data_IF_127151355214
#
_entry.id   IF_127151355214
#
_cell.length_a   1.000
_cell.length_b   1.000
_cell.length_c   1.000
_cell.angle_alpha   90.00
_cell.angle_beta   90.00
_cell.angle_gamma   90.00
#
_symmetry.space_group_name_H-M   'P 1'
#
loop_
_entity.id
_entity.type
_entity.pdbx_description
1 polymer ?
#
# COMPACT_ATOMS: atom_id res chain seq x y z
N UNK A 1 -17.26 23.78 -2.60
CA UNK A 1 -16.18 23.14 -2.80
C UNK A 1 -16.59 21.26 -2.57
N UNK A 2 -15.84 21.20 -3.74
CA UNK A 2 -15.51 19.76 -3.84
C UNK A 2 -14.64 18.85 -2.31
N UNK A 3 -14.90 17.98 -1.85
CA UNK A 3 -13.94 17.53 -0.82
C UNK A 3 -12.33 17.21 -1.60
N UNK A 4 -11.68 17.48 -0.82
CA UNK A 4 -9.79 17.20 -1.19
C UNK A 4 -9.87 15.54 -2.18
N UNK A 5 -10.38 14.84 -1.43
CA UNK A 5 -10.25 13.55 -2.09
C UNK A 5 -11.53 13.62 -3.11
N UNK A 6 -12.50 14.30 -3.86
CA UNK A 6 -13.40 14.28 -4.81
C UNK A 6 -12.61 14.27 -6.28
N UNK A 7 -12.88 13.84 -6.90
CA UNK A 7 -12.25 14.04 -7.98
C UNK A 7 -13.34 13.98 -9.37
N UNK A 8 -13.13 15.20 -9.85
CA UNK A 8 -13.99 15.41 -11.23
C UNK A 8 -13.92 14.51 -12.37
N UNK A 9 -14.76 13.60 -12.89
CA UNK A 9 -14.32 12.18 -13.95
C UNK A 9 -14.53 12.81 -14.84
N UNK A 10 -14.94 13.51 -15.71
CA UNK A 10 -15.14 14.05 -16.97
C UNK A 10 -14.01 15.21 -17.46
N UNK A 11 -14.12 15.14 -18.61
CA UNK A 11 -13.23 16.42 -19.76
C UNK A 11 -13.83 17.63 -19.39
N UNK A 12 -12.87 18.77 -19.92
CA UNK A 12 -12.86 19.97 -20.23
C UNK A 12 -14.70 19.64 -21.19
N UNK A 13 -14.27 19.25 -22.25
CA UNK A 13 -15.41 19.31 -23.19
C UNK A 13 -16.40 18.70 -22.42
N UNK A 14 -16.57 17.74 -22.18
CA UNK A 14 -17.69 16.92 -21.65
C UNK A 14 -18.04 18.03 -20.11
N UNK A 15 -17.48 18.29 -19.51
CA UNK A 15 -17.79 19.29 -18.56
C UNK A 15 -18.51 20.71 -18.91
N UNK A 16 -18.45 21.30 -20.19
CA UNK A 16 -18.94 22.22 -21.06
C UNK A 16 -20.56 21.84 -20.98
N UNK A 17 -20.24 20.84 -21.98
CA UNK A 17 -21.43 20.17 -22.58
C UNK A 17 -22.54 19.82 -21.80
N UNK A 18 -22.09 19.56 -20.44
CA UNK A 18 -23.06 19.22 -18.94
C UNK A 18 -23.12 20.49 -18.10
N UNK A 19 -22.44 21.46 -18.38
CA UNK A 19 -22.96 23.02 -17.84
C UNK A 19 -21.86 22.69 -16.71
N UNK A 20 -20.77 22.44 -16.47
CA UNK A 20 -19.86 22.03 -14.79
C UNK A 20 -19.02 22.53 -14.65
N UNK A 21 -18.32 22.90 -16.14
CA UNK A 21 -17.22 23.42 -16.35
C UNK A 21 -16.71 24.51 -14.93
N UNK A 22 -17.02 24.81 -13.69
CA UNK A 22 -16.66 25.35 -12.86
C UNK A 22 -16.32 24.67 -11.79
N UNK A 23 -16.99 23.13 -11.79
CA UNK A 23 -16.38 22.24 -10.93
C UNK A 23 -15.14 21.45 -12.12
N UNK A 24 -14.70 21.33 -13.30
CA UNK A 24 -14.04 20.56 -13.49
C UNK A 24 -12.78 21.68 -13.20
N UNK A 25 -12.93 23.30 -13.71
CA UNK A 25 -12.17 24.32 -12.99
C UNK A 25 -11.26 23.90 -11.86
N UNK A 26 -12.56 23.85 -10.91
CA UNK A 26 -12.17 23.68 -9.23
C UNK A 26 -11.14 22.46 -8.91
N UNK A 27 -11.43 20.72 -10.06
CA UNK A 27 -10.91 20.12 -9.41
C UNK A 27 -9.35 20.18 -10.66
N UNK A 28 -9.10 20.95 -11.38
CA UNK A 28 -7.64 21.15 -11.76
C UNK A 28 -7.02 21.64 -11.29
N UNK A 29 -7.74 23.20 -10.17
CA UNK A 29 -6.72 24.05 -9.80
C UNK A 29 -6.05 23.06 -8.24
N UNK A 30 -7.22 22.28 -7.55
CA UNK A 30 -7.02 21.48 -6.86
C UNK A 30 -5.80 20.06 -7.39
N UNK A 31 -6.42 19.73 -8.60
CA UNK A 31 -4.62 18.49 -8.93
C UNK A 31 -2.86 20.09 -8.72
N UNK A 32 -3.31 20.85 -9.80
CA UNK A 32 -2.16 21.56 -9.29
C UNK A 32 -1.44 21.57 -8.00
N UNK A 33 -2.19 22.17 -7.29
CA UNK A 33 -2.06 22.08 -5.67
C UNK A 33 -1.30 21.29 -5.42
N UNK A 34 -2.30 19.78 -5.54
CA UNK A 34 -1.59 18.33 -4.90
C UNK A 34 -0.02 18.30 -5.93
N UNK A 35 0.25 18.52 -7.08
CA UNK A 35 1.39 18.52 -7.74
C UNK A 35 2.35 19.55 -7.12
N UNK A 36 2.30 20.96 -6.61
CA UNK A 36 3.00 21.85 -6.03
C UNK A 36 3.33 20.88 -4.14
N UNK A 37 2.34 20.32 -3.44
CA UNK A 37 2.15 19.72 -2.59
C UNK A 37 3.54 18.53 -2.61
N UNK A 38 3.35 17.55 -3.78
CA UNK A 38 4.26 16.80 -4.03
C UNK A 38 5.57 17.23 -4.26
N UNK A 39 5.53 18.37 -4.85
CA UNK A 39 7.53 18.87 -4.59
C UNK A 39 7.78 19.69 -3.74
N UNK A 40 7.00 20.03 -2.61
CA UNK A 40 7.21 20.17 -1.56
C UNK A 40 7.54 19.31 -0.74
N UNK A 41 6.69 18.32 -0.86
CA UNK A 41 7.11 16.92 0.55
C UNK A 41 8.45 15.99 -0.20
N UNK A 42 9.10 16.16 -1.51
CA UNK A 42 10.46 15.56 -2.09
C UNK A 42 11.70 16.57 -1.67
N UNK A 43 11.55 17.91 -1.69
CA UNK A 43 12.19 19.23 -1.40
C UNK A 43 12.65 19.12 0.30
N UNK A 44 11.21 18.58 0.85
CA UNK A 44 11.42 18.51 2.67
C UNK A 44 12.50 17.25 3.19
N UNK A 45 11.85 16.03 2.26
CA UNK A 45 12.54 14.91 2.62
C UNK A 45 13.12 13.97 1.95
N UNK A 46 14.31 15.10 0.63
CA UNK A 46 15.40 14.58 -0.06
C UNK A 46 16.57 14.84 0.66
N UNK A 47 16.95 14.25 1.03
CA UNK A 47 18.69 14.67 1.42
C UNK A 47 19.89 15.06 0.53
N UNK A 48 19.40 14.87 -0.80
CA UNK A 48 20.44 15.28 -1.62
C UNK A 48 20.61 13.86 -2.20
N UNK A 49 20.61 12.13 -1.56
CA UNK A 49 20.84 11.11 -2.17
C UNK A 49 19.78 10.18 -1.97
N UNK A 50 18.85 10.06 -0.62
CA UNK A 50 17.98 9.51 -0.24
C UNK A 50 16.82 10.33 -0.09
N UNK A 51 15.50 9.57 -0.65
CA UNK A 51 13.88 10.57 0.03
C UNK A 51 13.77 9.19 1.40
N UNK A 52 12.78 10.30 2.12
CA UNK A 52 12.83 9.63 3.53
C UNK A 52 11.74 8.39 3.45
N UNK A 53 11.68 7.43 3.98
CA UNK A 53 10.44 6.79 3.85
C UNK A 53 9.12 7.83 4.68
N UNK A 54 8.33 7.66 4.11
CA UNK A 54 6.73 8.16 4.67
C UNK A 54 6.82 9.42 4.02
N UNK A 55 7.42 9.85 3.32
CA UNK A 55 6.95 11.34 2.32
C UNK A 55 6.37 11.52 1.88
N UNK A 56 5.49 10.53 1.11
CA UNK A 56 4.28 10.65 0.82
C UNK A 56 2.97 11.01 1.38
N UNK A 57 3.23 10.45 3.00
CA UNK A 57 1.89 9.86 3.59
C UNK A 57 1.11 11.31 4.04
N UNK A 58 2.19 12.62 4.19
CA UNK A 58 1.42 13.82 4.23
C UNK A 58 1.27 14.54 3.05
N UNK A 59 1.00 14.11 1.75
CA UNK A 59 0.35 14.47 1.06
C UNK A 59 -0.84 13.45 0.65
N UNK A 60 -0.96 12.13 0.77
CA UNK A 60 -1.79 11.38 0.58
C UNK A 60 -3.01 11.73 1.84
N UNK A 61 -2.61 12.08 3.30
CA UNK A 61 -3.41 12.71 4.44
C UNK A 61 -4.29 14.07 3.89
N UNK A 62 -3.62 14.84 2.96
CA UNK A 62 -4.05 15.81 2.73
C UNK A 62 -5.43 15.93 1.37
N UNK A 63 -4.63 14.96 0.26
CA UNK A 63 -5.24 15.15 -1.11
C UNK A 63 -6.01 13.76 -1.18
N UNK A 64 -5.71 12.46 -0.31
CA UNK A 64 -6.32 11.13 -0.33
C UNK A 64 -5.59 10.69 -1.56
N UNK A 65 -5.91 9.13 -1.52
CA UNK A 65 -4.88 8.32 -2.60
C UNK A 65 -5.31 8.31 -3.77
N UNK A 66 -6.71 8.84 -4.00
CA UNK A 66 -6.90 8.78 -5.72
C UNK A 66 -6.80 9.88 -6.65
N UNK A 67 -6.31 11.34 -6.01
CA UNK A 67 -5.61 12.11 -6.68
C UNK A 67 -4.17 12.87 -6.22
N UNK A 68 -4.00 11.39 -5.20
CA UNK A 68 -2.14 11.76 -5.40
C UNK A 68 -1.93 10.53 -6.49
N UNK A 69 -2.35 9.52 -7.00
CA UNK A 69 -1.69 8.82 -8.07
C UNK A 69 -2.34 9.37 -8.88
N UNK A 70 -3.87 10.17 -9.01
CA UNK A 70 -3.72 10.53 -10.61
C UNK A 70 -2.95 11.65 -11.11
N UNK A 71 -2.80 12.40 -10.07
CA UNK A 71 -1.48 13.64 -10.27
C UNK A 71 0.32 12.96 -10.87
N UNK A 72 0.28 12.14 -10.01
CA UNK A 72 1.65 10.84 -10.13
C UNK A 72 1.58 10.52 -11.95
N UNK A 73 0.37 9.60 -12.15
CA UNK A 73 0.22 8.84 -13.14
C UNK A 73 0.38 9.70 -14.51
N UNK A 74 -0.43 11.08 -14.37
CA UNK A 74 -0.80 11.94 -15.39
C UNK A 74 1.34 12.18 -15.75
N UNK A 75 2.15 12.92 -14.45
CA UNK A 75 3.08 13.41 -14.98
C UNK A 75 3.78 12.58 -15.65
N UNK A 76 3.90 10.56 -14.96
CA UNK A 76 4.55 10.16 -15.51
C UNK A 76 4.23 9.52 -16.73
N UNK A 77 3.02 9.67 -17.14
CA UNK A 77 2.55 9.04 -18.82
C UNK A 77 2.84 9.81 -19.72
N UNK A 78 2.99 11.53 -19.62
CA UNK A 78 3.51 12.33 -20.10
C UNK A 78 4.83 12.06 -20.57
N UNK A 79 5.58 12.14 -19.16
CA UNK A 79 7.00 11.55 -19.64
C UNK A 79 7.59 10.80 -19.76
N UNK A 80 6.77 9.86 -20.06
CA UNK A 80 7.31 7.85 -20.00
C UNK A 80 8.14 7.59 -21.30
N UNK A 81 8.60 8.34 -21.83
CA UNK A 81 10.32 8.55 -22.77
C UNK A 81 11.18 8.42 -21.64
N UNK A 82 11.38 8.68 -20.44
CA UNK A 82 12.43 9.39 -19.59
C UNK A 82 12.63 7.94 -19.08
N UNK A 83 14.14 7.64 -19.38
CA UNK A 83 14.81 6.16 -19.07
C UNK A 83 14.95 6.79 -17.50
N UNK A 84 14.97 7.27 -17.21
CA UNK A 84 15.26 7.51 -15.19
C UNK A 84 13.90 6.95 -14.39
N UNK A 85 13.00 7.06 -14.81
CA UNK A 85 12.04 6.35 -14.48
C UNK A 85 11.97 4.66 -14.56
N UNK A 86 11.82 4.00 -13.24
CA UNK A 86 11.42 2.60 -13.59
C UNK A 86 10.30 2.02 -14.16
N UNK A 87 10.34 0.69 -15.03
CA UNK A 87 9.53 0.29 -15.87
C UNK A 87 7.92 -0.24 -14.80
N UNK A 88 8.32 -0.57 -13.71
CA UNK A 88 7.19 -1.08 -12.87
C UNK A 88 6.20 -0.07 -12.71
N UNK A 89 7.01 1.55 -12.44
CA UNK A 89 5.90 2.68 -12.12
C UNK A 89 5.27 3.20 -13.24
N UNK A 90 6.40 3.03 -14.87
CA UNK A 90 5.72 3.67 -15.77
C UNK A 90 4.20 2.77 -16.03
N UNK A 91 4.37 1.25 -15.42
CA UNK A 91 3.41 -0.05 -16.18
C UNK A 91 2.29 0.43 -15.17
N UNK A 92 2.50 0.52 -13.55
CA UNK A 92 1.41 1.37 -12.74
C UNK A 92 0.73 2.19 -13.19
N UNK A 93 1.59 3.51 -13.63
CA UNK A 93 1.05 4.94 -14.25
C UNK A 93 0.15 4.98 -15.34
N UNK A 94 0.31 3.61 -16.35
CA UNK A 94 -0.52 3.33 -17.33
C UNK A 94 -1.70 2.45 -17.09
N UNK A 95 -1.92 2.14 -15.55
CA UNK A 95 -3.56 1.16 -15.24
C UNK A 95 -4.14 2.58 -14.97
N UNK A 96 -4.01 3.89 -14.87
CA UNK A 96 -4.84 4.34 -14.64
C UNK A 96 -4.92 5.54 -15.22
N UNK A 97 -6.39 6.06 -15.32
CA UNK A 97 -6.95 6.63 -16.54
C UNK A 97 -6.86 8.16 -16.73
N UNK A 98 -6.13 8.27 -17.04
CA UNK A 98 -6.48 10.35 -17.55
C UNK A 98 -6.86 10.35 -19.00
N UNK A 99 -8.10 11.44 -18.90
CA UNK A 99 -8.70 11.61 -19.68
C UNK A 99 -8.16 12.69 -20.53
N UNK A 100 -8.35 12.38 -21.81
CA UNK A 100 -7.94 13.30 -22.85
C UNK A 100 -9.00 13.71 -23.34
N UNK A 101 -8.55 15.64 -23.74
CA UNK A 101 -9.71 16.32 -25.13
C UNK A 101 -9.05 16.29 -25.98
N UNK A 102 -9.69 15.73 -27.00
CA UNK A 102 -8.91 16.07 -28.06
C UNK A 102 -7.91 15.54 -28.91
N UNK A 103 -7.43 14.17 -27.98
CA UNK A 103 -5.56 14.44 -27.75
C UNK A 103 -4.45 14.60 -27.59
N UNK A 104 -4.82 16.17 -26.52
CA UNK A 104 -4.59 16.85 -25.11
C UNK A 104 -4.44 16.33 -24.09
N UNK A 105 -4.04 16.09 -23.32
CA UNK A 105 -3.65 15.81 -21.63
C UNK A 105 -3.68 17.10 -20.92
N UNK A 106 -4.47 17.37 -19.89
CA UNK A 106 -4.71 18.54 -19.16
C UNK A 106 -3.16 17.87 -17.73
N UNK A 107 -1.95 18.28 -17.93
CA UNK A 107 -1.11 17.92 -17.65
C UNK A 107 -0.59 18.93 -16.77
N UNK A 108 -0.19 18.35 -15.37
CA UNK A 108 0.22 18.78 -13.69
C UNK A 108 1.83 18.56 -13.68
N UNK A 109 2.69 19.35 -14.52
CA UNK A 109 3.88 18.77 -13.58
C UNK A 109 4.28 19.24 -12.74
N UNK A 110 4.83 17.78 -12.20
CA UNK A 110 5.53 18.22 -11.29
C UNK A 110 7.05 18.22 -11.60
N UNK A 111 7.80 19.18 -10.77
CA UNK A 111 8.51 20.26 -11.46
C UNK A 111 9.99 19.52 -10.16
N UNK A 112 10.17 18.29 -10.21
CA UNK A 112 11.06 17.39 -9.72
C UNK A 112 12.59 16.69 -10.39
N UNK A 113 13.28 16.31 -9.71
CA UNK A 113 14.33 15.81 -10.94
C UNK A 113 13.17 13.84 -11.02
N UNK A 114 13.84 13.14 -12.09
CA UNK A 114 12.58 12.30 -12.61
C UNK A 114 13.01 10.85 -11.55
N UNK A 115 14.31 11.11 -11.12
CA UNK A 115 14.48 9.68 -10.49
C UNK A 115 14.22 10.04 -9.63
N UNK A 116 14.38 10.93 -8.39
CA UNK A 116 13.54 11.20 -6.96
C UNK A 116 12.40 11.26 -7.09
N UNK A 117 11.01 11.99 -7.99
CA UNK A 117 9.88 11.42 -8.10
C UNK A 117 9.91 10.15 -8.27
N UNK A 118 10.58 9.01 -8.87
CA UNK A 118 10.26 7.80 -9.39
C UNK A 118 10.49 7.31 -8.01
N UNK A 119 11.19 7.69 -6.92
CA UNK A 119 11.36 7.45 -5.79
C UNK A 119 10.29 7.77 -5.01
N UNK A 120 9.48 8.85 -5.09
CA UNK A 120 8.48 9.31 -4.64
C UNK A 120 7.04 8.41 -4.76
N UNK A 121 7.20 7.61 -6.19
CA UNK A 121 6.11 7.28 -6.72
C UNK A 121 6.20 5.74 -6.19
N UNK A 122 7.32 5.19 -6.18
CA UNK A 122 7.32 3.97 -5.64
C UNK A 122 6.98 4.22 -3.80
N UNK A 123 7.32 5.07 -3.15
CA UNK A 123 6.75 5.44 -1.55
C UNK A 123 5.21 5.46 -1.90
N UNK A 124 4.53 6.32 -2.82
CA UNK A 124 3.30 6.89 -3.02
C UNK A 124 2.27 5.12 -2.74
N UNK A 125 3.30 4.32 -3.78
CA UNK A 125 2.50 2.85 -4.11
C UNK A 125 2.66 1.93 -3.22
N UNK A 126 4.09 1.95 -1.92
CA UNK A 126 3.57 1.72 -0.58
C UNK A 126 2.79 1.78 -0.06
N UNK A 127 2.45 2.69 -0.12
CA UNK A 127 1.26 3.61 1.02
C UNK A 127 0.14 3.24 0.37
N UNK A 128 -0.18 2.83 -0.87
CA UNK A 128 -1.50 2.04 -1.12
C UNK A 128 -1.50 0.55 -1.04
N UNK A 129 -1.17 -0.07 -1.43
CA UNK A 129 -0.39 -1.37 -0.79
C UNK A 129 -0.90 -1.49 0.61
N UNK A 130 -0.34 -0.82 1.32
CA UNK A 130 -0.63 -1.14 2.88
C UNK A 130 -2.24 -0.85 3.01
N UNK A 131 -2.67 -0.07 2.35
CA UNK A 131 -4.34 -0.31 2.61
C UNK A 131 -5.10 -1.78 2.51
N UNK A 132 -4.56 -2.72 2.03
CA UNK A 132 -5.18 -4.03 1.45
C UNK A 132 -4.11 -5.02 2.63
N UNK A 133 -3.25 -4.43 3.80
CA UNK A 133 -2.80 -5.36 4.55
C UNK A 133 -3.90 -5.22 5.36
N UNK A 134 -3.23 -6.39 6.21
CA UNK A 134 -4.00 -6.73 8.24
C UNK A 134 -3.46 -5.87 9.01
N UNK A 135 -3.53 -5.07 10.10
CA UNK A 135 -3.43 -4.53 10.93
C UNK A 135 -3.76 -4.45 12.57
N UNK A 136 -3.43 -3.99 12.98
CA UNK A 136 -3.72 -4.06 14.69
C UNK A 136 -5.28 -4.04 15.16
N UNK A 137 -6.46 -3.40 13.81
CA UNK A 137 -7.50 -3.39 13.74
C UNK A 137 -7.93 -4.61 13.52
N UNK A 138 -7.52 -5.48 12.77
CA UNK A 138 -7.92 -7.08 12.55
C UNK A 138 -7.24 -8.04 13.65
N UNK A 139 -6.80 -7.48 14.69
CA UNK A 139 -6.15 -8.31 15.81
C UNK A 139 -7.19 -8.53 17.22
N UNK A 140 -7.00 -9.64 17.79
CA UNK A 140 -7.66 -9.60 18.90
C UNK A 140 -7.66 -9.01 19.86
N UNK A 141 -7.77 -8.40 20.77
CA UNK A 141 -7.63 -8.10 22.05
C UNK A 141 -6.57 -8.75 22.98
N UNK A 142 -5.23 -7.92 23.61
CA UNK A 142 -4.44 -8.41 24.42
C UNK A 142 -4.04 -9.85 23.80
N UNK A 143 -3.69 -9.61 22.14
CA UNK A 143 -3.18 -10.54 21.55
C UNK A 143 -1.38 -11.10 22.17
N UNK A 144 -0.89 -9.67 22.55
CA UNK A 144 0.72 -9.81 23.08
C UNK A 144 0.25 -10.83 24.11
N UNK A 145 -0.20 -11.09 25.13
CA UNK A 145 -0.35 -11.97 26.65
C UNK A 145 -0.90 -12.95 26.13
N UNK A 146 -1.31 -13.38 25.00
CA UNK A 146 -1.68 -14.97 24.42
C UNK A 146 -0.41 -15.92 24.09
N UNK A 147 -0.49 -17.13 24.12
CA UNK A 147 -0.07 -18.19 23.23
C UNK A 147 -0.22 -18.64 21.91
N UNK A 148 0.46 -18.15 20.79
CA UNK A 148 0.36 -17.88 19.30
C UNK A 148 0.10 -19.38 18.63
N UNK A 149 0.62 -20.53 20.00
CA UNK A 149 0.47 -21.78 19.07
C UNK A 149 -1.02 -22.17 18.74
N UNK A 150 -0.71 -22.55 17.20
CA UNK A 150 -2.18 -22.85 16.46
C UNK A 150 -2.94 -21.75 15.95
N UNK A 151 -2.14 -20.49 16.65
CA UNK A 151 -3.32 -19.31 16.25
C UNK A 151 -2.35 -18.80 14.82
N UNK A 152 -3.73 -18.42 14.00
CA UNK A 152 -3.04 -17.18 12.78
C UNK A 152 -2.60 -15.95 13.27
N UNK A 153 -1.12 -15.57 13.03
CA UNK A 153 -1.20 -14.36 13.48
C UNK A 153 -0.43 -13.36 12.24
N UNK A 154 -0.59 -12.29 11.99
CA UNK A 154 -0.49 -11.14 11.59
C UNK A 154 0.79 -10.36 11.03
N UNK A 155 1.94 -10.94 10.15
CA UNK A 155 3.29 -10.36 10.21
C UNK A 155 3.14 -9.05 9.99
N UNK A 156 3.79 -7.99 11.01
CA UNK A 156 3.75 -6.98 10.56
C UNK A 156 4.77 -6.42 9.07
N UNK A 157 3.87 -5.47 8.34
CA UNK A 157 4.06 -4.76 7.21
C UNK A 157 5.47 -4.39 7.00
N UNK A 158 6.22 -3.84 8.05
CA UNK A 158 7.19 -3.29 8.49
C UNK A 158 8.68 -4.36 8.40
N UNK A 159 7.61 -5.76 8.74
CA UNK A 159 9.15 -6.92 8.55
C UNK A 159 8.67 -7.13 7.15
N UNK A 160 8.03 -7.03 6.47
CA UNK A 160 7.82 -7.34 4.76
C UNK A 160 8.52 -6.52 3.72
N UNK A 161 9.10 -7.04 2.83
CA UNK A 161 9.69 -6.12 1.81
C UNK A 161 8.77 -6.23 0.98
N UNK A 162 9.05 -4.81 0.84
CA UNK A 162 7.92 -3.88 -0.24
C UNK A 162 7.31 -4.62 -1.77
N UNK A 163 8.21 -5.74 -2.22
CA UNK A 163 7.51 -7.23 -2.90
C UNK A 163 6.53 -7.80 -2.82
N UNK A 164 6.69 -8.00 -1.19
CA UNK A 164 5.87 -8.84 -0.27
C UNK A 164 4.66 -8.14 0.51
N UNK A 165 4.36 -6.87 0.14
CA UNK A 165 3.11 -6.16 0.87
C UNK A 165 1.68 -6.48 0.26
N UNK A 166 1.83 -8.19 0.46
CA UNK A 166 0.33 -8.74 -0.23
C UNK A 166 -0.87 -9.17 1.19
N UNK A 167 -1.75 -9.37 1.27
CA UNK A 167 -2.35 -9.92 2.64
C UNK A 167 -2.16 -11.47 2.58
N UNK A 168 -1.78 -11.78 1.35
CA UNK A 168 -1.36 -13.39 1.56
C UNK A 168 0.01 -13.83 2.37
N UNK A 169 1.08 -12.72 2.01
CA UNK A 169 1.98 -12.85 2.96
C UNK A 169 2.30 -12.32 4.66
N UNK A 170 0.93 -12.01 5.10
CA UNK A 170 0.80 -11.61 6.38
C UNK A 170 0.36 -12.47 7.44
N UNK A 171 -0.45 -13.44 6.50
CA UNK A 171 -0.85 -14.78 7.34
C UNK A 171 -0.24 -15.92 7.68
N UNK A 172 -0.05 -16.18 9.13
CA UNK A 172 1.10 -17.22 9.37
C UNK A 172 0.28 -18.17 10.48
N UNK A 173 0.19 -19.41 10.65
CA UNK A 173 -0.30 -20.22 11.16
C UNK A 173 0.83 -20.63 11.90
N UNK A 174 1.26 -20.12 13.58
CA UNK A 174 2.22 -20.43 14.08
C UNK A 174 2.34 -22.08 14.65
N UNK A 175 3.29 -22.60 14.45
CA UNK A 175 3.22 -24.36 15.15
C UNK A 175 4.07 -24.38 16.85
N UNK A 176 4.97 -23.45 16.50
CA UNK A 176 5.68 -23.96 18.08
C UNK A 176 6.86 -23.01 18.28
N UNK A 177 7.67 -23.01 19.13
CA UNK A 177 8.33 -22.26 19.87
C UNK A 177 8.23 -21.20 20.66
N UNK A 178 9.20 -20.99 21.43
CA UNK A 178 9.53 -20.39 22.74
C UNK A 178 8.87 -18.79 22.60
N UNK A 179 8.85 -18.34 21.17
CA UNK A 179 7.93 -17.12 21.02
C UNK A 179 6.47 -17.49 20.77
N UNK A 180 6.38 -18.68 20.90
CA UNK A 180 4.49 -18.81 21.13
C UNK A 180 4.30 -18.16 22.04
N UNK A 181 5.06 -18.27 23.30
CA UNK A 181 4.40 -17.79 24.58
C UNK A 181 4.55 -16.56 25.20
N UNK A 182 3.39 -15.92 26.30
CA UNK A 182 2.78 -14.78 26.50
C UNK A 182 4.50 -14.12 26.76
N UNK A 183 4.26 -13.00 26.29
CA UNK A 183 6.00 -11.85 26.73
C UNK A 183 7.02 -12.58 26.59
N UNK A 184 6.89 -13.23 25.71
CA UNK A 184 8.58 -13.70 24.73
C UNK A 184 8.37 -12.83 23.85
N UNK A 185 9.16 -11.69 24.37
CA UNK A 185 9.85 -10.62 23.04
C UNK A 185 11.09 -11.24 22.13
N UNK A 186 11.15 -10.85 21.27
CA UNK A 186 12.24 -10.98 20.01
C UNK A 186 12.72 -12.75 20.45
N UNK A 187 12.03 -13.85 20.66
CA UNK A 187 11.94 -15.01 20.48
C UNK A 187 10.92 -15.65 19.90
N UNK A 188 12.00 -16.29 18.74
CA UNK A 188 11.24 -16.84 17.95
C UNK A 188 9.97 -18.35 17.86
N UNK A 189 9.08 -17.72 16.69
CA UNK A 189 8.15 -18.70 16.75
C UNK A 189 7.93 -19.04 15.57
N UNK A 190 7.98 -20.80 14.96
CA UNK A 190 8.11 -21.47 13.85
C UNK A 190 6.55 -21.37 13.69
N UNK A 191 6.95 -20.56 12.10
CA UNK A 191 5.27 -20.83 11.41
C UNK A 191 5.12 -21.06 10.11
N UNK A 192 3.68 -21.28 9.25
CA UNK A 192 3.75 -21.91 8.24
C UNK A 192 3.16 -20.33 7.55
N UNK A 193 3.46 -19.96 5.99
CA UNK A 193 2.84 -18.80 5.59
C UNK A 193 1.53 -19.18 4.75
N UNK A 194 -0.08 -18.56 5.08
CA UNK A 194 -1.01 -19.14 4.73
C UNK A 194 -0.84 -19.00 2.80
N UNK A 195 -0.54 -17.89 2.89
CA UNK A 195 -0.14 -17.71 1.11
C UNK A 195 0.79 -18.78 0.22
N UNK A 196 1.80 -19.06 0.41
CA UNK A 196 2.50 -19.71 -0.22
C UNK A 196 2.98 -21.41 0.61
N UNK A 197 2.36 -21.13 2.05
CA UNK A 197 3.00 -22.83 2.42
C UNK A 197 4.27 -22.70 2.96
N UNK A 198 5.42 -21.47 2.69
CA UNK A 198 6.71 -21.59 3.57
C UNK A 198 6.42 -21.54 4.64
N UNK A 199 7.69 -22.56 5.14
CA UNK A 199 7.57 -22.56 6.35
C UNK A 199 8.96 -21.68 7.04
N UNK A 200 9.21 -20.85 8.52
CA UNK A 200 9.87 -20.19 8.45
C UNK A 200 10.05 -19.98 10.11
N UNK A 201 10.96 -19.19 10.74
CA UNK A 201 10.91 -18.56 11.84
C UNK A 201 10.94 -16.73 12.10
N UNK A 202 9.77 -16.52 12.67
CA UNK A 202 10.11 -14.81 12.89
C UNK A 202 9.86 -14.50 14.31
N UNK A 203 10.43 -13.46 14.77
CA UNK A 203 10.60 -13.33 16.26
C UNK A 203 9.08 -12.67 16.79
N UNK A 204 8.80 -13.54 17.96
CA UNK A 204 7.57 -12.73 18.13
C UNK A 204 7.50 -11.22 18.04
N UNK A 205 8.45 -10.51 18.36
CA UNK A 205 8.21 -8.69 18.07
C UNK A 205 8.02 -8.16 17.05
N UNK A 206 8.22 -9.32 15.98
CA UNK A 206 7.46 -8.78 14.41
C UNK A 206 5.95 -9.13 13.69
N UNK A 207 4.87 -10.03 15.04
CA UNK A 207 3.91 -10.13 15.00
C UNK A 207 2.58 -8.60 15.39
N UNK A 208 2.00 -8.69 14.77
CA UNK A 208 0.90 -7.43 14.59
C UNK A 208 -0.17 -7.90 16.25
N UNK A 209 -0.23 -9.20 16.01
CA UNK A 209 -0.88 -9.91 16.99
C UNK A 209 -1.78 -11.49 15.87
N UNK A 210 -2.42 -11.83 17.23
CA UNK A 210 -3.28 -12.59 16.60
C UNK A 210 -4.76 -12.59 15.80
N UNK A 211 -4.96 -12.57 14.58
CA UNK A 211 -5.67 -12.45 13.85
C UNK A 211 -7.29 -13.17 14.28
N UNK A 212 -8.49 -11.49 14.04
CA UNK A 212 -9.30 -12.15 14.70
C UNK A 212 -10.27 -13.46 13.73
N UNK A 213 -10.88 -14.32 14.27
CA UNK A 213 -11.98 -15.35 13.05
C UNK A 213 -12.48 -14.56 12.26
N UNK A 214 -13.59 -13.88 12.53
CA UNK A 214 -14.28 -13.37 11.43
C UNK A 214 -13.46 -12.16 10.65
N UNK A 215 -12.24 -12.19 10.51
CA UNK A 215 -11.23 -11.21 9.51
C UNK A 215 -10.50 -11.94 9.05
N UNK A 216 -10.59 -13.44 9.54
CA UNK A 216 -9.66 -14.76 8.18
C UNK A 216 -10.29 -14.39 6.64
N UNK A 217 -9.47 -14.25 6.33
CA UNK A 217 -10.37 -14.03 4.54
C UNK A 217 -10.81 -15.95 4.26
N UNK A 218 -11.73 -15.89 3.36
CA UNK A 218 -11.92 -17.34 2.56
C UNK A 218 -10.81 -18.43 2.41
N UNK A 219 -9.68 -17.78 1.43
CA UNK A 219 -8.21 -18.41 0.95
C UNK A 219 -7.88 -18.54 2.35
N UNK A 220 -8.10 -18.00 3.00
CA UNK A 220 -6.84 -18.48 3.98
C UNK A 220 -7.23 -19.31 5.32
N UNK A 221 -8.95 -18.97 5.19
CA UNK A 221 -9.43 -20.47 6.22
C UNK A 221 -9.15 -21.40 5.23
N UNK A 222 -9.53 -21.88 3.63
CA UNK A 222 -9.26 -23.17 3.28
C UNK A 222 -8.06 -23.82 3.18
N UNK A 223 -6.88 -23.12 3.17
CA UNK A 223 -5.19 -23.16 3.48
C UNK A 223 -5.06 -23.62 4.73
N UNK A 224 -5.33 -22.73 6.16
CA UNK A 224 -5.89 -22.88 7.12
C UNK A 224 -6.10 -24.66 7.75
N UNK A 225 -7.34 -24.96 7.18
CA UNK A 225 -8.03 -25.86 7.03
C UNK A 225 -7.48 -27.46 6.80
N UNK A 226 -6.47 -27.08 5.50
CA UNK A 226 -5.51 -27.92 5.03
C UNK A 226 -4.55 -28.16 5.82
N UNK A 227 -3.87 -27.64 6.16
CA UNK A 227 -2.93 -27.70 6.85
C UNK A 227 -3.17 -28.06 8.28
N UNK A 228 -3.99 -27.79 8.77
CA UNK A 228 -4.52 -28.57 9.76
C UNK A 228 -4.86 -30.18 9.92
N UNK A 229 -5.55 -30.89 8.68
CA UNK A 229 -5.73 -32.33 8.18
C UNK A 229 -4.57 -32.79 8.35
N UNK A 230 -3.53 -32.10 7.26
CA UNK A 230 -2.11 -32.74 6.92
C UNK A 230 -1.04 -33.18 8.71
N UNK A 231 -1.01 -31.54 9.58
CA UNK A 231 -0.69 -32.12 11.04
C UNK A 231 -1.51 -33.32 11.91
N UNK A 232 -2.52 -33.45 11.63
CA UNK A 232 -3.59 -34.28 12.51
C UNK A 232 -2.90 -35.62 11.93
N UNK A 233 -2.45 -35.92 10.15
CA UNK A 233 -2.09 -37.30 9.87
C UNK A 233 -0.75 -37.73 10.11
N UNK A 234 -0.32 -36.77 10.24
CA UNK A 234 1.52 -36.76 10.62
C UNK A 234 1.36 -37.60 12.03
N UNK A 235 0.49 -37.16 13.34
CA UNK A 235 0.48 -37.55 14.59
C UNK A 235 -0.34 -38.92 14.45
N UNK A 236 -0.69 -39.50 14.03
CA UNK A 236 -0.76 -41.24 13.97
C UNK A 236 -0.31 -41.65 13.67
#
# INVERSE_FOLDING_TARGET
MLPSEAMYPYTAKEARERGELELWRANFRTNCACAGAIELAIRRDFDGMHLRADCAKSVIDQYGYKRVGFVLANTLQEQSHDGRYHETNKQWSRSIFVPEDGGRRHTFLINSHPAVLDGFVSEYRAELAKLHLFGAEHCESNSGEQDFTGRVLILSPDTLRESYWQPENQLWLALSGFGCQPHARGRSVLCTCLGDGETTRWNRSEFVGIIRDECIPDWAAEKLAELRRGIHEMTL
#
